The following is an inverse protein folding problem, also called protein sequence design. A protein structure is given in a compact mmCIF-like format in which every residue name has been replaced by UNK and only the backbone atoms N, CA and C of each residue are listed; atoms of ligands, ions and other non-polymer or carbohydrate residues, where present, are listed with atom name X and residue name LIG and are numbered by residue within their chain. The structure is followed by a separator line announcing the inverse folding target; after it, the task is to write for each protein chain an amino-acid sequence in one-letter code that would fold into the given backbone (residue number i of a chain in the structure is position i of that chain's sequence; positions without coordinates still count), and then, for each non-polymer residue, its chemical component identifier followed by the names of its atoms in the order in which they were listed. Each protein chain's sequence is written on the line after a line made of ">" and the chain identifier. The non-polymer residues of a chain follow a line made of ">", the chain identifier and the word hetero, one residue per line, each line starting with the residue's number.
data_IF_372751059955
#
_entry.id   IF_372751059955
#
_cell.length_a   1.000
_cell.length_b   1.000
_cell.length_c   1.000
_cell.angle_alpha   90.00
_cell.angle_beta   90.00
_cell.angle_gamma   90.00
#
_symmetry.space_group_name_H-M   'P 1'
#
loop_
_entity.id
_entity.type
_entity.pdbx_description
1 polymer ?
#
# COMPACT_ATOMS: atom_id res chain seq x y z
N UNK A 1 -8.36 -13.28 -13.44
CA UNK A 1 -9.46 -12.29 -13.35
C UNK A 1 -8.19 -10.94 -14.00
N UNK A 2 -9.47 -10.27 -15.19
CA UNK A 2 -8.67 -9.06 -15.37
C UNK A 2 -9.69 -7.99 -15.03
N UNK A 3 -8.92 -6.80 -15.07
CA UNK A 3 -9.39 -5.67 -14.15
C UNK A 3 -9.21 -4.75 -15.25
N UNK A 4 -10.36 -3.67 -15.26
CA UNK A 4 -10.39 -2.60 -16.54
C UNK A 4 -9.72 -1.59 -15.96
N UNK A 5 -8.79 -0.89 -16.70
CA UNK A 5 -8.22 0.31 -15.95
C UNK A 5 -8.89 1.26 -15.42
N UNK A 6 -9.86 1.28 -15.32
CA UNK A 6 -11.21 1.98 -14.06
C UNK A 6 -11.00 1.15 -13.10
N UNK A 7 -11.31 0.29 -12.76
CA UNK A 7 -10.88 -0.97 -11.88
C UNK A 7 -9.76 -0.71 -11.39
N UNK A 8 -9.08 -1.04 -12.16
CA UNK A 8 -7.23 -0.61 -11.40
C UNK A 8 -6.89 0.88 -10.94
N UNK A 9 -7.88 1.76 -11.22
CA UNK A 9 -7.62 2.74 -10.76
C UNK A 9 -8.44 3.21 -9.27
N UNK A 10 -9.08 3.08 -9.17
CA UNK A 10 -9.80 2.41 -8.17
C UNK A 10 -9.54 2.02 -6.61
N UNK A 11 -8.80 0.51 -7.25
CA UNK A 11 -8.48 0.28 -6.46
C UNK A 11 -7.09 0.89 -5.84
N UNK A 12 -6.19 1.43 -6.84
CA UNK A 12 -4.80 2.08 -6.36
C UNK A 12 -5.51 3.54 -5.58
N UNK A 13 -6.43 3.99 -5.85
CA UNK A 13 -6.60 5.27 -4.85
C UNK A 13 -7.36 5.05 -3.60
N UNK A 14 -7.90 3.59 -3.60
CA UNK A 14 -8.37 3.53 -2.08
C UNK A 14 -6.74 3.11 -1.23
N UNK A 15 -6.04 2.38 -2.09
CA UNK A 15 -4.58 1.96 -1.01
C UNK A 15 -4.29 3.39 -1.14
N UNK A 16 -3.72 4.28 -2.24
CA UNK A 16 -3.11 5.31 -1.63
C UNK A 16 -3.63 6.27 -0.63
N UNK A 17 -4.77 6.43 -0.57
CA UNK A 17 -5.70 6.92 0.87
C UNK A 17 -5.02 6.28 2.47
N UNK A 18 -4.89 4.85 2.28
CA UNK A 18 -4.39 4.26 3.25
C UNK A 18 -2.66 4.14 3.63
N UNK A 19 -1.97 4.78 2.35
CA UNK A 19 -0.31 4.49 2.35
C UNK A 19 -0.22 5.27 3.55
N UNK A 20 -0.39 7.03 3.36
CA UNK A 20 0.26 7.31 4.24
C UNK A 20 -0.01 6.76 5.82
N UNK A 21 -1.10 6.53 6.28
CA UNK A 21 -1.93 6.01 7.17
C UNK A 21 -0.54 4.98 7.81
N UNK A 22 -0.34 3.97 6.84
CA UNK A 22 0.68 2.72 7.14
C UNK A 22 2.29 2.98 7.15
N UNK A 23 2.51 3.91 6.31
CA UNK A 23 3.89 4.38 7.05
C UNK A 23 4.13 5.21 7.42
N UNK A 24 2.95 6.03 8.53
CA UNK A 24 3.62 6.34 9.81
C UNK A 24 3.36 5.22 10.81
N UNK A 25 2.43 4.53 10.77
CA UNK A 25 2.31 3.12 11.55
C UNK A 25 3.49 2.55 11.34
N UNK A 26 4.29 2.14 10.58
CA UNK A 26 5.75 1.48 10.92
C UNK A 26 6.65 2.53 10.85
N UNK A 27 6.46 3.98 10.99
CA UNK A 27 7.72 4.61 11.28
C UNK A 27 7.38 4.53 12.76
N UNK A 28 6.31 4.41 13.72
CA UNK A 28 6.26 4.48 14.90
C UNK A 28 6.51 3.47 15.54
N UNK A 29 6.64 2.47 15.12
CA UNK A 29 6.63 0.98 15.33
C UNK A 29 8.46 0.95 15.27
N UNK A 30 9.13 1.48 14.57
CA UNK A 30 10.58 1.40 14.05
C UNK A 30 11.26 2.55 14.98
N UNK A 31 10.32 3.60 15.61
CA UNK A 31 10.73 4.71 16.43
C UNK A 31 10.90 3.76 18.05
N UNK A 32 9.51 2.86 18.23
CA UNK A 32 9.85 2.35 19.57
C UNK A 32 10.36 1.07 19.38
N UNK A 33 11.49 0.86 18.68
CA UNK A 33 12.06 -0.78 18.33
C UNK A 33 11.43 -1.52 17.83
N UNK A 34 9.96 -1.61 17.40
CA UNK A 34 9.80 -2.79 17.29
C UNK A 34 9.86 -2.96 15.80
N UNK A 35 9.50 -4.28 14.91
CA UNK A 35 9.22 -4.49 14.06
C UNK A 35 7.91 -4.24 13.36
N UNK A 36 7.50 -3.49 11.93
CA UNK A 36 6.18 -3.13 11.58
C UNK A 36 5.80 -4.36 11.21
N UNK A 37 4.44 -4.26 11.06
CA UNK A 37 3.37 -4.88 10.89
C UNK A 37 3.52 -5.53 9.62
N UNK A 38 4.00 -6.77 9.08
CA UNK A 38 3.61 -7.37 8.13
C UNK A 38 2.81 -7.01 7.11
N UNK A 39 1.61 -7.02 7.72
CA UNK A 39 0.28 -6.70 6.72
C UNK A 39 0.71 -4.92 5.73
N UNK A 40 0.97 -4.46 6.72
CA UNK A 40 1.38 -2.99 6.37
C UNK A 40 2.02 -3.09 4.97
N UNK A 41 3.41 -3.70 5.54
CA UNK A 41 4.18 -3.82 4.16
C UNK A 41 3.86 -4.62 3.25
N UNK A 42 3.00 -5.66 3.04
CA UNK A 42 2.30 -6.63 2.04
C UNK A 42 1.24 -5.17 1.41
N UNK A 43 0.48 -4.47 2.13
CA UNK A 43 -0.17 -3.56 1.28
C UNK A 43 0.42 -2.73 0.51
N UNK A 44 1.95 -2.14 0.77
CA UNK A 44 2.74 -1.14 0.18
C UNK A 44 3.12 -1.56 -0.62
N UNK A 45 3.78 -3.26 -0.76
CA UNK A 45 4.04 -4.12 -2.14
C UNK A 45 3.05 -4.06 -3.21
N UNK A 46 2.31 -4.40 -2.45
CA UNK A 46 0.72 -4.52 -3.37
C UNK A 46 -0.09 -3.46 -4.16
N UNK A 47 0.57 -2.35 -3.33
CA UNK A 47 0.40 -0.78 -4.28
C UNK A 47 1.27 -0.38 -5.43
N UNK A 48 2.46 -0.93 -5.07
CA UNK A 48 3.72 -0.67 -5.73
C UNK A 48 3.46 -1.60 -7.40
N UNK A 49 3.32 -2.49 -6.86
CA UNK A 49 3.07 -3.96 -8.29
C UNK A 49 2.03 -3.17 -8.84
N UNK A 50 1.05 -2.46 -8.21
CA UNK A 50 -0.56 -2.29 -9.35
C UNK A 50 0.27 -1.00 -10.40
N UNK A 51 0.51 -0.21 -9.63
CA UNK A 51 1.28 1.03 -10.10
C UNK A 51 2.42 0.66 -11.52
N UNK A 52 3.08 0.06 -11.17
CA UNK A 52 4.00 -0.55 -12.16
C UNK A 52 2.92 -1.23 -13.56
N UNK A 53 2.04 -1.88 -13.17
CA UNK A 53 0.95 -2.37 -13.96
C UNK A 53 0.03 -1.57 -14.26
N UNK A 54 -0.40 -0.23 -14.18
CA UNK A 54 -0.96 0.66 -14.67
C UNK A 54 -0.43 1.13 -15.89
N UNK A 55 1.13 1.76 -16.24
CA UNK A 55 1.96 2.17 -16.79
C UNK A 55 1.99 1.25 -17.78
#
# INVERSE_FOLDING_TARGET
>A
MILTERELTLIIEELEVDEEIYKQMIQEEREKGNEPCPRHLEVLNLLNKLRSVRV
#
